data_IF_916740922725
#
_entry.id   IF_916740922725
#
_cell.length_a   1.000
_cell.length_b   1.000
_cell.length_c   1.000
_cell.angle_alpha   90.00
_cell.angle_beta   90.00
_cell.angle_gamma   90.00
#
_symmetry.space_group_name_H-M   'P 1'
#
loop_
_entity.id
_entity.type
_entity.pdbx_description
1 polymer ?
#
# COMPACT_ATOMS: atom_id res chain seq x y z
N UNK A 1 11.23 -3.36 -13.48
CA UNK A 1 11.13 -3.63 -12.21
C UNK A 1 11.56 -2.77 -11.06
N UNK A 2 13.01 -1.60 -11.18
CA UNK A 2 13.37 -1.09 -10.26
C UNK A 2 12.05 0.72 -10.11
N UNK A 3 11.08 0.95 -11.08
CA UNK A 3 10.12 1.30 -10.85
C UNK A 3 8.83 1.02 -9.82
N UNK A 4 8.84 -0.49 -9.83
CA UNK A 4 7.67 -1.24 -8.73
C UNK A 4 8.27 -1.22 -7.53
N UNK A 5 9.66 -1.50 -7.48
CA UNK A 5 10.45 -1.24 -6.61
C UNK A 5 10.26 -0.07 -5.56
N UNK A 6 10.35 0.88 -6.21
CA UNK A 6 10.46 2.04 -5.74
C UNK A 6 8.95 2.28 -5.07
N UNK A 7 7.79 2.31 -6.35
CA UNK A 7 6.51 2.58 -5.64
C UNK A 7 5.93 1.83 -4.38
N UNK A 8 6.43 0.14 -4.19
CA UNK A 8 6.54 -0.46 -2.98
C UNK A 8 7.45 0.52 -1.72
N UNK A 9 8.21 1.11 -1.82
CA UNK A 9 9.18 2.20 -0.69
C UNK A 9 8.41 2.69 -0.64
N UNK A 10 7.83 3.82 -1.48
CA UNK A 10 6.91 4.95 -1.31
C UNK A 10 5.76 4.41 -0.43
N UNK A 11 4.96 3.79 -0.57
CA UNK A 11 3.68 3.13 0.14
C UNK A 11 4.39 2.60 1.58
N UNK A 12 5.80 1.77 2.20
CA UNK A 12 6.08 1.73 3.29
C UNK A 12 6.32 2.66 3.61
N UNK A 13 7.04 3.73 3.03
CA UNK A 13 8.27 4.90 4.13
C UNK A 13 6.59 5.62 4.54
N UNK A 14 5.38 5.43 4.02
CA UNK A 14 4.39 6.16 4.60
C UNK A 14 3.21 6.08 5.08
N UNK A 15 3.35 4.28 5.09
CA UNK A 15 2.77 3.80 6.38
C UNK A 15 3.58 3.51 7.92
N UNK A 16 4.92 3.11 7.40
CA UNK A 16 5.73 2.98 8.47
C UNK A 16 5.80 4.24 9.47
N UNK A 17 5.72 5.16 9.46
CA UNK A 17 5.89 6.44 10.39
C UNK A 17 5.70 6.26 11.27
N UNK A 18 6.23 5.98 12.32
CA UNK A 18 5.65 6.05 14.16
C UNK A 18 5.27 7.14 14.59
N UNK A 19 4.90 8.06 13.95
CA UNK A 19 4.67 9.70 14.46
C UNK A 19 3.36 9.37 13.81
N UNK A 20 2.38 10.03 14.82
CA UNK A 20 0.90 10.39 14.28
C UNK A 20 0.93 10.84 13.73
N UNK A 21 1.14 11.32 12.63
CA UNK A 21 0.91 12.78 11.59
C UNK A 21 0.13 12.09 10.45
N UNK A 22 -0.97 12.73 10.45
CA UNK A 22 -1.99 12.42 9.83
C UNK A 22 -1.51 12.94 8.20
N UNK A 23 -1.60 12.20 6.80
CA UNK A 23 -1.13 12.59 5.84
C UNK A 23 -2.14 13.83 5.13
N UNK A 24 -1.36 14.60 4.46
CA UNK A 24 -1.88 16.02 3.52
C UNK A 24 -2.43 15.51 2.74
N UNK A 25 -3.39 16.59 1.85
CA UNK A 25 -4.35 15.68 0.73
C UNK A 25 -3.64 15.39 0.30
N UNK A 26 -2.07 15.68 -0.60
CA UNK A 26 -1.80 15.16 -1.90
C UNK A 26 -0.91 13.75 -1.18
N UNK A 27 -0.61 13.71 0.03
CA UNK A 27 0.05 12.65 0.08
C UNK A 27 -0.50 11.14 0.48
N UNK A 28 -2.13 10.91 0.76
CA UNK A 28 -3.25 10.57 0.88
C UNK A 28 -3.79 10.39 -0.69
N UNK A 29 -3.79 11.16 -2.02
CA UNK A 29 -4.04 10.85 -2.85
C UNK A 29 -2.81 9.82 -3.68
N UNK A 30 -1.57 9.81 -3.37
CA UNK A 30 -0.72 9.38 -3.70
C UNK A 30 -0.30 8.04 -3.24
N UNK A 31 -1.07 7.94 -1.82
CA UNK A 31 -0.96 6.50 -1.49
C UNK A 31 -2.07 5.76 -2.06
N UNK A 32 -3.16 6.34 -1.97
CA UNK A 32 -4.42 5.76 -2.71
C UNK A 32 -3.79 5.27 -4.29
N UNK A 33 -3.30 5.99 -5.18
CA UNK A 33 -3.21 5.85 -6.04
C UNK A 33 -2.03 4.69 -6.18
N UNK A 34 -0.92 4.92 -5.52
CA UNK A 34 0.18 3.29 -5.47
C UNK A 34 -0.75 2.17 -5.05
N UNK A 35 -1.60 2.45 -4.18
CA UNK A 35 -2.08 1.00 -3.63
C UNK A 35 -2.96 0.74 -4.74
N UNK A 36 -3.37 1.22 -5.86
CA UNK A 36 -4.05 0.59 -6.67
C UNK A 36 -3.51 0.36 -7.78
N UNK A 37 -2.26 1.03 -8.15
CA UNK A 37 -1.09 0.49 -8.62
C UNK A 37 -0.68 -1.32 -8.38
N UNK A 38 0.19 -1.20 -7.21
CA UNK A 38 0.43 -1.87 -6.87
C UNK A 38 -0.68 -3.18 -6.26
N UNK A 39 -1.91 -3.16 -6.15
CA UNK A 39 -2.91 -3.96 -6.46
C UNK A 39 -3.41 -4.33 -7.68
N UNK A 40 -3.19 -3.71 -8.83
CA UNK A 40 -3.59 -4.25 -10.37
C UNK A 40 -2.49 -4.99 -10.67
N UNK A 41 -1.05 -4.44 -10.16
CA UNK A 41 -0.16 -5.54 -10.57
C UNK A 41 -0.07 -7.05 -9.66
N UNK A 42 -0.42 -6.90 -8.78
CA UNK A 42 -0.86 -8.37 -8.05
C UNK A 42 -1.72 -8.89 -8.65
N UNK A 43 -2.86 -8.55 -9.13
CA UNK A 43 -3.79 -9.66 -10.01
C UNK A 43 -3.68 -9.48 -11.78
N UNK A 44 -3.27 -8.86 -12.49
CA UNK A 44 -3.51 -8.66 -13.65
C UNK A 44 -1.74 -9.46 -14.14
N UNK A 45 -0.68 -9.54 -13.63
CA UNK A 45 0.42 -9.45 -13.94
C UNK A 45 1.18 -10.78 -13.14
N UNK A 46 1.52 -12.09 -13.80
CA UNK A 46 2.21 -12.77 -13.04
C UNK A 46 3.09 -12.48 -12.62
N UNK A 47 4.55 -11.81 -13.63
CA UNK A 47 5.71 -11.23 -13.07
C UNK A 47 5.77 -10.16 -12.29
N UNK A 48 4.74 -9.71 -12.33
CA UNK A 48 5.13 -8.53 -11.54
C UNK A 48 4.70 -8.78 -10.07
N UNK A 49 3.73 -9.89 -9.76
CA UNK A 49 2.94 -10.00 -9.02
C UNK A 49 4.00 -10.96 -7.96
N UNK A 50 4.95 -12.45 -8.56
CA UNK A 50 6.34 -12.65 -8.39
C UNK A 50 7.34 -11.98 -7.86
N UNK A 51 7.60 -10.70 -8.44
CA UNK A 51 8.75 -10.06 -8.30
C UNK A 51 8.20 -9.00 -6.73
N UNK A 52 6.63 -8.90 -6.55
CA UNK A 52 6.56 -8.50 -5.65
C UNK A 52 6.71 -8.96 -4.50
N UNK A 53 6.10 -10.30 -4.49
CA UNK A 53 6.23 -11.40 -3.16
C UNK A 53 7.18 -11.91 -2.89
N UNK A 54 8.43 -11.97 -4.05
CA UNK A 54 10.07 -12.73 -3.64
C UNK A 54 10.58 -11.10 -3.43
N UNK A 55 10.55 -10.08 -3.63
CA UNK A 55 11.76 -9.06 -3.08
C UNK A 55 10.66 -8.19 -1.56
N UNK A 56 9.68 -8.02 -2.21
CA UNK A 56 8.83 -7.28 -1.02
C UNK A 56 7.65 -7.55 0.18
N UNK A 57 7.57 -8.93 0.00
CA UNK A 57 7.09 -9.42 0.99
C UNK A 57 6.69 -9.34 2.20
N UNK A 58 6.83 -9.34 3.19
CA UNK A 58 7.67 -8.99 4.67
C UNK A 58 7.16 -7.17 4.43
N UNK A 59 7.77 -6.05 3.79
CA UNK A 59 7.14 -4.77 3.83
C UNK A 59 6.06 -4.80 3.94
N UNK A 60 5.77 -5.06 2.17
CA UNK A 60 3.73 -5.24 2.56
C UNK A 60 3.09 -5.68 3.42
N UNK A 61 3.69 -6.89 4.26
CA UNK A 61 3.13 -7.89 5.54
C UNK A 61 3.24 -7.08 6.31
N UNK A 62 4.08 -6.26 6.77
CA UNK A 62 3.91 -5.66 8.33
C UNK A 62 3.99 -4.01 8.18
N UNK A 63 4.14 -3.49 7.60
CA UNK A 63 3.75 -1.94 7.03
C UNK A 63 2.63 -1.91 6.08
N UNK A 64 2.19 -2.31 4.97
CA UNK A 64 0.94 -1.88 4.04
C UNK A 64 -0.15 -2.97 5.09
N UNK A 65 -1.08 -1.84 6.15
CA UNK A 65 -1.71 -2.65 7.17
C UNK A 65 -2.90 -1.55 6.97
N UNK A 66 -4.45 -2.49 7.05
CA UNK A 66 -5.84 -1.36 7.24
C UNK A 66 -5.21 -0.61 8.42
N UNK A 67 -4.67 -1.04 9.76
CA UNK A 67 -4.28 0.01 10.96
C UNK A 67 -3.28 0.95 11.03
N UNK A 68 -2.25 0.65 10.27
CA UNK A 68 -1.37 1.70 9.69
C UNK A 68 -1.65 2.84 8.92
N UNK A 69 -2.87 2.56 8.04
CA UNK A 69 -3.42 3.16 6.95
C UNK A 69 -4.74 4.30 8.07
N UNK A 70 -5.48 3.47 8.92
CA UNK A 70 -6.36 4.57 9.43
C UNK A 70 -5.38 5.26 10.63
N UNK A 71 -4.62 4.66 10.84
CA UNK A 71 -3.71 6.07 12.02
C UNK A 71 -3.02 7.27 11.06
N UNK A 72 -3.40 7.40 9.51
CA UNK A 72 -2.40 8.37 8.86
C UNK A 72 -3.47 8.84 8.11
N UNK A 73 -4.66 8.35 7.82
CA UNK A 73 -5.87 8.54 6.96
C UNK A 73 -6.84 9.53 7.51
N UNK A 74 -7.10 11.18 7.63
CA UNK A 74 -8.39 11.43 7.91
C UNK A 74 -9.62 10.99 7.29
N UNK A 75 -10.10 10.79 8.13
CA UNK A 75 -11.69 10.10 8.15
C UNK A 75 -12.87 11.21 6.61
N UNK A 76 -12.17 12.53 7.03
CA UNK A 76 -12.56 13.51 6.05
C UNK A 76 -12.93 13.58 4.74
N UNK A 77 -11.56 12.45 4.47
CA UNK A 77 -10.91 12.63 2.92
C UNK A 77 -11.82 11.21 2.33
N UNK A 78 -12.64 11.95 0.84
CA UNK A 78 -13.44 11.01 0.14
C UNK A 78 -12.72 9.48 -0.02
N UNK A 79 -11.36 9.86 0.16
CA UNK A 79 -10.26 8.71 -0.53
C UNK A 79 -9.95 7.30 0.68
N UNK A 80 -10.25 7.77 1.74
CA UNK A 80 -9.36 7.16 2.56
C UNK A 80 -9.89 5.41 3.12
N UNK A 81 -11.33 5.42 2.77
CA UNK A 81 -12.05 4.53 3.02
C UNK A 81 -11.72 3.25 2.19
N UNK A 82 -11.82 3.72 0.63
CA UNK A 82 -11.36 3.31 -0.26
C UNK A 82 -9.67 2.84 -0.68
N UNK A 83 -8.98 3.52 0.25
CA UNK A 83 -7.45 3.17 0.46
C UNK A 83 -7.27 2.31 1.49
N UNK A 84 -8.10 2.42 2.68
CA UNK A 84 -8.28 1.28 3.49
C UNK A 84 -8.47 0.06 2.30
N UNK A 85 -9.67 -0.47 1.97
CA UNK A 85 -10.08 -1.24 1.28
C UNK A 85 -9.17 -2.29 0.37
N UNK A 86 -8.62 -1.18 -0.14
CA UNK A 86 -7.34 -1.66 -1.14
C UNK A 86 -5.94 -2.01 -0.75
N UNK A 87 -5.79 -1.61 0.77
CA UNK A 87 -4.72 -2.10 1.34
C UNK A 87 -4.74 -3.68 1.96
N UNK A 88 -6.36 -3.43 2.17
CA UNK A 88 -6.98 -4.91 2.53
C UNK A 88 -6.81 -6.15 1.38
N UNK A 89 -7.32 -5.62 0.35
CA UNK A 89 -7.34 -6.62 -0.82
C UNK A 89 -5.62 -7.63 -0.89
N UNK A 90 -4.91 -6.29 -1.02
CA UNK A 90 -2.92 -6.56 -1.11
C UNK A 90 -2.88 -7.40 -0.04
N UNK A 91 -3.41 -7.29 1.11
CA UNK A 91 -2.90 -8.38 2.07
C UNK A 91 -3.26 -9.58 1.86
N UNK A 92 -4.62 -9.66 1.44
CA UNK A 92 -5.20 -10.85 0.95
C UNK A 92 -4.16 -11.37 0.10
N UNK A 93 -3.94 -10.77 -0.91
CA UNK A 93 -2.58 -11.16 -2.36
C UNK A 93 -1.47 -11.70 -1.85
N UNK A 94 -1.06 -11.22 -0.69
CA UNK A 94 0.57 -11.55 0.11
C UNK A 94 0.45 -12.69 1.07
N UNK A 95 -1.04 -13.06 1.24
CA UNK A 95 -0.64 -13.79 2.34
C UNK A 95 -1.10 -15.24 1.92
N UNK A 96 -2.31 -15.35 1.03
CA UNK A 96 -2.71 -16.91 -0.02
C UNK A 96 -1.51 -17.96 -0.19
N UNK A 97 -0.13 -16.72 -0.25
CA UNK A 97 1.10 -17.64 -0.68
C UNK A 97 2.32 -17.80 -0.20
#
# INVERSE_FOLDING_TARGET
>A
LSFMGYQVQQVVRVLSRLQRTFLSPVQSVLLFQRCRLLLACLQNSSLLAQHLRSNFREELRYFVTPLCAEEKLLPQYPISRATVGLIQQIQTHIRVQ
#
